data_IF_659235515526
#
_entry.id   IF_659235515526
#
_cell.length_a   1.000
_cell.length_b   1.000
_cell.length_c   1.000
_cell.angle_alpha   90.00
_cell.angle_beta   90.00
_cell.angle_gamma   90.00
#
_symmetry.space_group_name_H-M   'P 1'
#
loop_
_entity.id
_entity.type
_entity.pdbx_description
1 polymer ?
#
# COMPACT_ATOMS: atom_id res chain seq x y z
N UNK A 1 -11.63 -8.41 12.34
CA UNK A 1 -11.18 -7.94 11.31
C UNK A 1 -10.35 -9.40 10.88
N UNK A 2 -10.64 -9.69 9.64
CA UNK A 2 -9.82 -10.49 9.13
C UNK A 2 -8.84 -10.07 8.03
N UNK A 3 -7.72 -9.89 8.12
CA UNK A 3 -6.85 -9.53 7.27
C UNK A 3 -6.41 -10.43 6.59
N UNK A 4 -6.81 -10.34 5.15
CA UNK A 4 -6.28 -11.06 4.11
C UNK A 4 -5.37 -11.73 4.18
N UNK A 5 -5.10 -12.89 3.71
CA UNK A 5 -3.75 -13.48 3.84
C UNK A 5 -2.61 -12.93 3.11
N UNK A 6 -3.21 -12.24 2.07
CA UNK A 6 -2.69 -11.13 1.40
C UNK A 6 -2.37 -10.11 1.17
N UNK A 7 -3.08 -9.47 2.01
CA UNK A 7 -2.88 -8.21 3.01
C UNK A 7 -1.60 -8.49 3.58
N UNK A 8 -1.13 -9.04 4.00
CA UNK A 8 -0.19 -9.77 5.32
C UNK A 8 0.67 -9.94 4.59
N UNK A 9 1.01 -10.38 3.73
CA UNK A 9 1.83 -11.17 2.66
C UNK A 9 2.26 -9.62 1.99
N UNK A 10 1.97 -8.81 1.35
CA UNK A 10 2.22 -7.54 0.75
C UNK A 10 2.72 -6.51 1.91
N UNK A 11 2.20 -6.61 2.88
CA UNK A 11 2.88 -5.68 4.12
C UNK A 11 4.10 -6.27 4.16
N UNK A 12 4.43 -7.78 4.56
CA UNK A 12 5.58 -8.16 5.17
C UNK A 12 6.60 -8.31 3.78
N UNK A 13 6.17 -8.33 2.61
CA UNK A 13 7.27 -7.82 1.31
C UNK A 13 7.37 -6.45 1.10
N UNK A 14 6.47 -5.25 1.53
CA UNK A 14 6.65 -3.96 1.54
C UNK A 14 8.14 -4.26 2.65
N UNK A 15 8.11 -4.36 4.09
CA UNK A 15 9.20 -4.66 4.86
C UNK A 15 10.43 -4.91 4.32
N UNK A 16 10.54 -6.35 3.52
CA UNK A 16 11.82 -6.82 3.69
C UNK A 16 12.10 -5.97 2.07
N UNK A 17 11.36 -5.26 1.17
CA UNK A 17 12.12 -4.33 0.21
C UNK A 17 12.49 -3.19 0.78
N UNK A 18 12.13 -2.68 1.75
CA UNK A 18 12.49 -1.87 2.45
C UNK A 18 13.93 -2.06 2.87
N UNK A 19 13.91 -2.98 3.73
CA UNK A 19 15.33 -3.73 4.56
C UNK A 19 16.03 -3.68 3.00
N UNK A 20 15.93 -4.09 2.15
CA UNK A 20 16.91 -4.33 0.46
C UNK A 20 17.39 -2.47 0.19
N UNK A 21 16.58 -1.83 0.30
CA UNK A 21 16.94 -0.25 -0.08
C UNK A 21 17.86 -0.27 1.04
N UNK A 22 17.88 -0.18 2.38
CA UNK A 22 18.77 -0.20 3.30
C UNK A 22 20.32 -1.02 2.77
N UNK A 23 20.11 -2.10 2.95
CA UNK A 23 21.50 -2.99 2.89
C UNK A 23 21.73 -2.82 1.19
N UNK A 24 21.16 -2.48 0.24
CA UNK A 24 21.87 -2.37 -1.19
C UNK A 24 23.09 -0.72 -0.88
N UNK A 25 21.65 0.11 -0.33
CA UNK A 25 22.66 1.30 -0.18
C UNK A 25 23.86 1.09 1.00
N UNK A 26 23.60 0.85 2.01
CA UNK A 26 24.54 0.59 2.85
C UNK A 26 26.15 -0.62 2.32
N UNK A 27 25.67 -1.47 1.72
CA UNK A 27 27.02 -2.29 1.28
C UNK A 27 27.39 -1.54 -0.10
N UNK A 28 27.06 -1.17 -0.83
CA UNK A 28 27.24 -0.26 -2.11
C UNK A 28 28.15 1.04 -1.60
N UNK A 29 27.88 1.95 -0.19
CA UNK A 29 28.46 3.15 0.11
C UNK A 29 29.73 2.60 1.10
N UNK A 30 29.42 1.35 1.49
CA UNK A 30 30.71 1.05 2.68
C UNK A 30 31.55 0.69 1.29
N UNK A 31 31.26 -0.66 0.50
CA UNK A 31 32.54 -0.19 -0.72
C UNK A 31 32.83 0.32 -1.46
N UNK A 32 32.45 1.61 -2.13
CA UNK A 32 32.94 2.60 -2.49
C UNK A 32 33.38 3.45 -1.41
N UNK A 33 33.87 3.37 -0.28
CA UNK A 33 33.89 4.40 0.69
C UNK A 33 35.43 4.84 0.32
N UNK A 34 36.19 3.96 -0.03
CA UNK A 34 37.62 3.92 -0.15
C UNK A 34 38.00 4.81 -1.28
N UNK A 35 36.83 5.44 -2.09
CA UNK A 35 37.14 5.98 -3.51
C UNK A 35 36.76 7.64 -2.90
N UNK A 36 36.04 7.77 -2.55
CA UNK A 36 35.85 9.24 -1.38
C UNK A 36 34.30 9.25 -1.46
N UNK A 37 34.31 10.09 -0.45
CA UNK A 37 32.65 10.13 0.31
C UNK A 37 31.08 10.22 -1.16
N UNK A 38 31.69 11.49 -2.17
CA UNK A 38 30.51 11.96 -3.03
C UNK A 38 30.59 10.38 -4.06
N UNK A 39 31.52 9.32 -4.13
CA UNK A 39 31.39 8.33 -5.05
C UNK A 39 30.65 7.01 -4.26
N UNK A 40 30.88 7.18 -3.04
CA UNK A 40 30.03 6.49 -2.38
C UNK A 40 28.48 6.34 -2.11
N UNK A 41 28.00 7.76 -1.76
CA UNK A 41 26.94 8.41 -1.60
C UNK A 41 26.19 7.92 -2.96
N UNK A 42 27.09 8.79 -4.67
CA UNK A 42 26.00 8.20 -5.84
C UNK A 42 25.55 6.75 -5.61
N UNK A 43 26.82 5.52 -5.33
CA UNK A 43 27.06 4.23 -5.14
C UNK A 43 26.28 3.59 -4.06
N UNK A 44 25.79 4.41 -3.42
CA UNK A 44 24.71 4.11 -2.01
C UNK A 44 23.35 4.32 -2.51
N UNK A 45 22.88 5.26 -3.26
CA UNK A 45 21.83 5.79 -4.16
C UNK A 45 21.54 5.13 -5.01
N UNK A 46 22.57 4.50 -6.18
CA UNK A 46 22.19 3.87 -7.05
C UNK A 46 21.73 2.06 -6.63
N UNK A 47 22.26 1.66 -5.11
CA UNK A 47 22.07 0.39 -4.57
C UNK A 47 20.79 0.53 -3.82
N UNK A 48 20.45 1.74 -3.49
CA UNK A 48 19.16 1.69 -3.06
C UNK A 48 18.06 1.16 -4.02
N UNK A 49 17.98 2.43 -5.56
CA UNK A 49 17.56 1.76 -6.69
C UNK A 49 16.63 0.28 -6.99
N UNK A 50 17.46 -0.61 -6.69
CA UNK A 50 16.51 -1.77 -7.04
C UNK A 50 15.90 -2.34 -5.56
N UNK A 51 16.25 -1.81 -4.51
CA UNK A 51 15.18 -1.51 -3.53
C UNK A 51 13.81 -1.27 -3.39
N UNK A 52 13.80 0.41 -3.88
CA UNK A 52 12.90 1.15 -4.28
C UNK A 52 11.94 0.84 -5.32
N UNK A 53 12.59 -0.36 -6.28
CA UNK A 53 11.86 -0.48 -7.57
C UNK A 53 10.36 -1.58 -6.50
N UNK A 54 10.83 -2.52 -5.94
CA UNK A 54 10.48 -3.15 -5.54
C UNK A 54 9.41 -2.35 -4.58
N UNK A 55 9.92 -1.50 -3.61
CA UNK A 55 8.86 -0.72 -2.86
C UNK A 55 7.49 -0.04 -3.32
N UNK A 56 7.83 -0.07 -4.75
CA UNK A 56 6.98 1.16 -5.28
C UNK A 56 6.05 0.31 -5.74
N UNK A 57 6.32 -0.81 -6.35
CA UNK A 57 5.49 -2.18 -6.70
C UNK A 57 4.39 -2.74 -6.22
N UNK A 58 4.92 -2.51 -4.81
CA UNK A 58 4.30 -3.23 -3.75
C UNK A 58 3.45 -2.53 -3.23
N UNK A 59 4.31 -1.24 -3.03
CA UNK A 59 2.90 -0.08 -2.45
C UNK A 59 2.02 -0.19 -3.32
N UNK A 60 2.00 0.13 -4.82
CA UNK A 60 0.62 0.31 -5.82
C UNK A 60 0.04 -1.14 -5.52
N UNK A 61 0.55 -2.42 -5.33
CA UNK A 61 -0.22 -3.46 -5.13
C UNK A 61 -0.87 -3.30 -3.87
N UNK A 62 -0.07 -2.69 -2.75
CA UNK A 62 -1.31 -2.32 -1.33
C UNK A 62 -2.50 -1.81 -1.98
N UNK A 63 -2.13 -0.24 -2.36
CA UNK A 63 -3.06 0.60 -2.91
C UNK A 63 -4.47 0.25 -3.57
N UNK A 64 -4.00 -0.52 -4.44
CA UNK A 64 -5.33 -0.96 -5.39
C UNK A 64 -5.82 -2.00 -4.93
N UNK A 65 -5.64 -3.13 -3.92
CA UNK A 65 -6.25 -3.69 -2.72
C UNK A 65 -7.16 -3.30 -1.96
N UNK A 66 -6.73 -1.82 -1.62
CA UNK A 66 -6.89 -1.24 -0.58
C UNK A 66 -8.68 -0.15 -1.12
N UNK A 67 -8.33 0.12 -2.37
CA UNK A 67 -8.96 0.96 -3.15
C UNK A 67 -10.03 0.23 -3.41
N UNK A 68 -10.20 -1.40 -3.66
CA UNK A 68 -11.43 -2.24 -3.86
C UNK A 68 -11.99 -2.70 -2.99
N UNK A 69 -11.43 -2.84 -1.88
CA UNK A 69 -12.30 -3.19 -0.24
C UNK A 69 -12.99 -1.77 -0.18
N UNK A 70 -12.45 -0.41 -0.23
CA UNK A 70 -13.31 0.75 0.31
C UNK A 70 -14.35 1.13 -0.77
N UNK A 71 -14.08 0.57 -1.94
CA UNK A 71 -15.60 0.39 -2.88
C UNK A 71 -16.76 -0.07 -2.41
N UNK A 72 -15.91 -1.38 -2.43
CA UNK A 72 -17.13 -2.68 -1.97
C UNK A 72 -17.84 -1.84 -0.51
N UNK A 73 -16.93 -1.99 0.18
CA UNK A 73 -17.97 -0.96 1.38
C UNK A 73 -18.95 0.40 1.46
N UNK A 74 -18.19 1.04 0.35
CA UNK A 74 -18.74 1.97 -0.22
C UNK A 74 -19.99 1.41 -0.74
N UNK A 75 -20.38 0.69 -1.75
CA UNK A 75 -21.31 0.39 -2.61
C UNK A 75 -22.35 -0.53 -1.32
N UNK A 76 -22.05 -1.03 -0.72
CA UNK A 76 -22.68 -2.32 0.58
C UNK A 76 -23.57 -0.96 1.29
N UNK A 77 -22.66 0.10 2.05
CA UNK A 77 -23.40 1.58 2.76
C UNK A 77 -24.32 2.39 1.85
N UNK A 78 -24.11 2.27 0.81
CA UNK A 78 -25.16 3.05 -0.63
C UNK A 78 -26.42 2.25 -0.55
N UNK A 79 -26.26 0.71 -0.64
CA UNK A 79 -27.37 0.19 -0.94
C UNK A 79 -28.11 0.06 0.71
N UNK A 80 -28.06 -0.24 1.56
CA UNK A 80 -28.22 0.30 3.21
C UNK A 80 -29.20 1.59 2.81
N UNK A 81 -28.37 2.53 2.65
CA UNK A 81 -29.15 3.81 2.45
C UNK A 81 -30.21 3.69 1.67
N UNK A 82 -30.16 3.43 0.34
CA UNK A 82 -31.21 3.60 -0.67
C UNK A 82 -32.62 2.56 0.24
N UNK A 83 -32.44 1.25 0.58
CA UNK A 83 -33.42 0.52 1.73
C UNK A 83 -33.95 1.36 2.60
N UNK A 84 -32.99 1.42 3.42
CA UNK A 84 -33.46 3.00 4.23
C UNK A 84 -34.83 3.91 4.05
N UNK A 85 -34.25 4.90 2.64
CA UNK A 85 -35.24 5.55 2.50
C UNK A 85 -35.89 5.01 1.67
N UNK A 86 -36.42 3.66 0.95
CA UNK A 86 -37.47 3.01 0.39
C UNK A 86 -38.41 3.15 1.79
N UNK A 87 -38.31 2.58 2.53
CA UNK A 87 -38.73 1.79 3.71
C UNK A 87 -39.41 2.96 4.47
N UNK A 88 -38.61 3.62 4.68
CA UNK A 88 -39.08 5.37 5.32
C UNK A 88 -40.12 5.81 4.74
N UNK A 89 -40.04 5.95 2.83
CA UNK A 89 -41.19 6.57 2.02
C UNK A 89 -42.33 5.46 1.89
N UNK A 90 -42.47 4.68 2.12
CA UNK A 90 -43.56 3.51 1.93
C UNK A 90 -44.18 3.74 3.59
N UNK A 91 -43.54 3.62 4.68
CA UNK A 91 -43.97 4.16 5.82
C UNK A 91 -45.14 5.52 6.03
N UNK A 92 -44.40 6.91 4.93
CA UNK A 92 -44.77 8.00 5.01
C UNK A 92 -46.14 7.83 4.01
N UNK A 93 -46.28 7.03 2.81
CA UNK A 93 -47.36 6.84 2.10
C UNK A 93 -48.21 6.12 3.19
N UNK A 94 -48.37 5.48 4.13
CA UNK A 94 -49.45 4.70 4.66
C UNK A 94 -50.23 5.09 6.02
N UNK A 95 -49.07 6.27 6.05
CA UNK A 95 -49.95 7.57 7.34
C UNK A 95 -50.84 8.92 6.64
N UNK A 96 -50.47 8.67 5.67
CA UNK A 96 -51.50 9.36 4.85
C UNK A 96 -52.73 8.57 3.95
#
# INVERSE_FOLDING_TARGET
MKHSFTESIISFLLGASWALVFLGAGLLFWSFLPFGIIIALMAGIVGSLLGLFFVVILELASLQYEKHRELKRQTDILLAIKELMESSNNASLRDN
#
